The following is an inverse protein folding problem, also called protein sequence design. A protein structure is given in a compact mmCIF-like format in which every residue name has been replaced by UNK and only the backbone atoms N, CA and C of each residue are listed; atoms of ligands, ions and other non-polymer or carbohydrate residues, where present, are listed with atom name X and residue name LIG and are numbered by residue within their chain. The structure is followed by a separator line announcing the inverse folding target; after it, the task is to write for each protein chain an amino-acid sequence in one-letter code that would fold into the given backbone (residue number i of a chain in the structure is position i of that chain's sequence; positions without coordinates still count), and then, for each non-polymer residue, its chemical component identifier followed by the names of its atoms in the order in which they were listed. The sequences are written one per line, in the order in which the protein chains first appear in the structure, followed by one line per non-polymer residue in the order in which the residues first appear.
data_IF_957600538520
#
_entry.id   IF_957600538520
#
_cell.length_a   1.000
_cell.length_b   1.000
_cell.length_c   1.000
_cell.angle_alpha   90.00
_cell.angle_beta   90.00
_cell.angle_gamma   90.00
#
_symmetry.space_group_name_H-M   'P 1'
#
loop_
_entity.id
_entity.type
_entity.pdbx_description
1 polymer ?
#
# COMPACT_ATOMS: atom_id res chain seq x y z
N UNK A 1 28.12 8.86 -5.97
CA UNK A 1 26.48 9.33 -6.63
C UNK A 1 25.80 9.14 -5.93
N UNK A 2 24.59 9.86 -5.51
CA UNK A 2 23.65 9.29 -4.25
C UNK A 2 22.21 9.17 -5.38
N UNK A 3 21.94 7.83 -6.20
CA UNK A 3 20.84 7.90 -6.95
C UNK A 3 19.59 8.58 -5.78
N UNK A 4 18.94 9.17 -6.17
CA UNK A 4 17.43 9.44 -5.22
C UNK A 4 16.37 8.45 -5.56
N UNK A 5 16.60 7.57 -6.73
CA UNK A 5 15.41 6.96 -7.40
C UNK A 5 15.29 5.71 -6.49
N UNK A 6 14.65 5.56 -5.75
CA UNK A 6 14.08 4.17 -4.60
C UNK A 6 13.08 3.52 -5.51
N UNK A 7 13.60 2.55 -6.09
CA UNK A 7 13.13 1.47 -6.75
C UNK A 7 12.19 0.19 -6.28
N UNK A 8 12.61 0.44 -4.83
CA UNK A 8 11.85 -0.55 -3.91
C UNK A 8 12.12 -1.73 -3.32
N UNK A 9 11.91 -2.43 -3.07
CA UNK A 9 12.14 -4.13 -2.71
C UNK A 9 12.53 -4.79 -3.79
N UNK A 10 11.76 -4.76 -4.77
CA UNK A 10 12.07 -5.70 -5.68
C UNK A 10 13.89 -5.65 -6.41
N UNK A 11 14.44 -5.03 -6.37
CA UNK A 11 15.65 -4.83 -6.74
C UNK A 11 16.75 -5.72 -5.64
N UNK A 12 16.25 -6.10 -4.42
CA UNK A 12 16.51 -7.10 -3.40
C UNK A 12 15.64 -8.68 -3.59
N UNK A 13 15.25 -8.43 -4.58
CA UNK A 13 14.05 -9.89 -4.53
C UNK A 13 15.16 -11.20 -4.76
N UNK A 14 16.19 -11.33 -5.51
CA UNK A 14 17.17 -11.69 -5.58
C UNK A 14 17.72 -12.48 -4.26
N UNK A 15 17.83 -11.81 -3.05
CA UNK A 15 18.07 -12.02 -1.50
C UNK A 15 17.27 -13.01 -1.32
N UNK A 16 15.88 -13.05 -1.60
CA UNK A 16 14.72 -13.83 -0.46
C UNK A 16 15.14 -15.63 -1.25
N UNK A 17 15.63 -15.49 -2.68
CA UNK A 17 15.80 -17.15 -2.72
C UNK A 17 17.08 -17.85 -2.19
N UNK A 18 17.86 -16.95 -1.96
CA UNK A 18 18.92 -17.41 -0.88
C UNK A 18 18.30 -17.55 0.74
N UNK A 19 17.86 -16.53 1.26
CA UNK A 19 17.28 -16.69 2.27
C UNK A 19 16.25 -17.58 2.75
N UNK A 20 15.32 -18.52 1.75
CA UNK A 20 14.42 -19.04 1.47
C UNK A 20 15.32 -20.49 2.05
N UNK A 21 16.51 -20.79 0.83
CA UNK A 21 17.35 -22.20 1.39
C UNK A 21 17.89 -22.12 2.57
N UNK A 22 18.38 -21.13 3.15
CA UNK A 22 19.32 -20.62 4.82
C UNK A 22 18.09 -21.52 5.31
N UNK A 23 17.02 -20.49 5.30
CA UNK A 23 15.99 -20.87 6.32
C UNK A 23 15.39 -22.22 6.24
N UNK A 24 15.25 -23.11 4.96
CA UNK A 24 15.06 -24.41 4.75
C UNK A 24 15.96 -25.52 5.60
N UNK A 25 17.36 -25.32 5.31
CA UNK A 25 18.42 -26.00 5.60
C UNK A 25 18.13 -25.76 7.31
N UNK A 26 17.93 -24.64 7.63
CA UNK A 26 18.18 -24.03 9.57
C UNK A 26 16.71 -25.12 9.78
N UNK A 27 15.75 -24.95 9.30
CA UNK A 27 14.68 -25.75 9.87
C UNK A 27 14.77 -27.36 9.60
N UNK A 28 15.08 -27.80 8.66
CA UNK A 28 15.58 -29.69 8.57
C UNK A 28 16.46 -29.66 9.69
N UNK A 29 17.26 -28.53 10.11
CA UNK A 29 18.66 -29.25 10.98
C UNK A 29 18.40 -29.22 12.11
N UNK A 30 17.07 -28.11 12.01
CA UNK A 30 16.33 -27.88 13.74
C UNK A 30 15.25 -29.52 13.78
N UNK A 31 14.94 -29.77 12.80
CA UNK A 31 13.81 -31.05 13.18
C UNK A 31 14.64 -32.01 13.19
N UNK A 32 16.12 -32.48 12.72
CA UNK A 32 16.90 -33.52 12.94
C UNK A 32 17.41 -33.71 13.97
N UNK A 33 18.09 -32.32 14.88
CA UNK A 33 18.77 -32.50 16.00
C UNK A 33 17.75 -32.91 17.25
N UNK A 34 17.96 -34.34 17.85
CA UNK A 34 17.54 -34.92 19.11
C UNK A 34 17.85 -34.70 20.10
N UNK A 35 19.48 -34.04 20.36
CA UNK A 35 20.03 -33.50 21.25
C UNK A 35 20.19 -31.88 21.16
N UNK A 36 19.48 -30.94 22.81
CA UNK A 36 19.72 -29.93 22.56
C UNK A 36 19.15 -29.46 24.18
N UNK A 37 19.40 -28.32 24.16
CA UNK A 37 18.72 -27.58 25.68
C UNK A 37 17.08 -27.51 25.40
N UNK A 38 16.34 -27.19 24.49
CA UNK A 38 14.68 -27.49 24.55
C UNK A 38 14.21 -28.13 23.33
N UNK A 39 14.05 -29.30 23.33
CA UNK A 39 13.90 -30.42 22.25
C UNK A 39 12.41 -30.38 21.94
N UNK A 40 11.77 -29.91 23.23
CA UNK A 40 10.28 -29.83 22.69
C UNK A 40 9.74 -28.45 22.52
N UNK A 41 10.62 -26.96 22.25
CA UNK A 41 9.84 -26.17 21.48
C UNK A 41 10.59 -26.02 20.61
N UNK A 42 11.32 -27.08 19.97
CA UNK A 42 11.85 -26.77 18.26
C UNK A 42 10.60 -27.02 16.96
N UNK A 43 9.97 -28.10 17.66
CA UNK A 43 8.72 -28.46 16.02
C UNK A 43 7.60 -27.13 16.35
N UNK A 44 7.03 -26.76 18.12
CA UNK A 44 6.05 -25.90 18.06
C UNK A 44 6.40 -24.73 17.46
N UNK A 45 7.68 -24.40 17.61
CA UNK A 45 8.25 -22.70 17.35
C UNK A 45 8.17 -22.95 15.28
N UNK A 46 9.08 -24.29 15.26
CA UNK A 46 9.46 -24.03 13.55
C UNK A 46 7.38 -23.76 12.61
N UNK A 47 6.48 -24.51 13.75
CA UNK A 47 5.21 -25.17 13.04
C UNK A 47 4.08 -23.71 13.46
N UNK A 48 5.21 -22.77 14.14
CA UNK A 48 3.82 -21.59 14.52
C UNK A 48 4.43 -20.62 13.73
N UNK A 49 5.55 -20.57 13.35
CA UNK A 49 6.64 -19.80 12.35
C UNK A 49 5.85 -19.73 10.95
N UNK A 50 5.97 -21.52 10.41
CA UNK A 50 5.44 -21.61 9.16
C UNK A 50 3.42 -20.93 9.36
N UNK A 51 3.29 -21.22 10.30
CA UNK A 51 1.49 -20.85 10.49
C UNK A 51 1.22 -19.44 10.33
N UNK A 52 2.00 -18.94 11.01
CA UNK A 52 2.45 -17.64 11.10
C UNK A 52 2.60 -16.74 9.85
N UNK A 53 3.30 -17.49 8.97
CA UNK A 53 3.57 -17.35 7.36
C UNK A 53 2.47 -17.20 6.82
N UNK A 54 1.66 -18.52 6.97
CA UNK A 54 0.47 -18.95 5.68
C UNK A 54 -0.76 -17.61 6.32
N UNK A 55 -0.70 -17.39 7.48
CA UNK A 55 -1.99 -16.43 8.26
C UNK A 55 -1.65 -15.39 7.66
N UNK A 56 -0.59 -14.91 7.76
CA UNK A 56 -0.12 -13.59 7.04
C UNK A 56 -0.52 -13.38 5.68
N UNK A 57 -0.11 -14.10 4.75
CA UNK A 57 -0.39 -14.40 3.41
C UNK A 57 -2.01 -14.88 3.37
N UNK A 58 -2.72 -15.30 3.94
CA UNK A 58 -3.90 -15.05 3.74
C UNK A 58 -5.07 -13.90 3.73
N UNK A 59 -4.15 -13.26 5.10
CA UNK A 59 -4.79 -11.80 5.34
C UNK A 59 -4.15 -11.02 4.43
N UNK A 60 -3.28 -10.99 3.84
CA UNK A 60 -2.83 -10.12 2.60
C UNK A 60 -3.86 -9.91 1.43
N UNK A 61 -4.81 -11.20 0.99
CA UNK A 61 -5.31 -11.70 0.15
C UNK A 61 -6.62 -10.34 0.01
N UNK A 62 -6.41 -9.18 -0.86
CA UNK A 62 -6.39 -9.53 -2.62
C UNK A 62 -4.85 -8.46 -2.49
N UNK A 63 -4.50 -8.05 -1.46
CA UNK A 63 -3.74 -6.93 -1.70
C UNK A 63 -2.90 -7.10 -1.73
N UNK A 64 -2.11 -8.17 -2.17
CA UNK A 64 -0.63 -8.37 -2.02
C UNK A 64 0.58 -7.78 -2.20
N UNK A 65 0.25 -6.68 -3.26
CA UNK A 65 1.25 -5.75 -3.86
C UNK A 65 1.57 -4.68 -2.62
N UNK A 66 0.55 -4.38 -2.03
CA UNK A 66 0.48 -3.57 -0.89
C UNK A 66 1.18 -3.76 0.60
N UNK A 67 0.92 -5.10 0.32
CA UNK A 67 1.06 -5.61 1.46
C UNK A 67 2.67 -5.89 2.69
N UNK A 68 2.65 -5.32 3.48
CA UNK A 68 3.85 -5.07 4.50
C UNK A 68 3.29 -5.72 6.20
N UNK A 69 4.64 -6.27 6.38
CA UNK A 69 4.50 -7.00 7.80
C UNK A 69 3.47 -6.08 8.98
N UNK A 70 3.04 -7.25 9.78
CA UNK A 70 2.75 -6.86 11.20
C UNK A 70 2.70 -5.67 11.53
N UNK A 71 4.24 -5.33 11.39
CA UNK A 71 4.76 -4.14 12.19
C UNK A 71 4.55 -2.74 11.58
N UNK A 72 4.30 -2.92 10.48
CA UNK A 72 3.82 -1.36 10.04
C UNK A 72 2.18 -1.18 10.61
N UNK A 73 1.60 -1.88 11.06
CA UNK A 73 0.04 -2.00 11.53
C UNK A 73 -1.08 -1.40 10.53
N UNK A 74 -0.74 -2.10 9.27
CA UNK A 74 -1.66 -1.50 8.21
C UNK A 74 -1.38 -0.04 7.14
N UNK A 75 -0.12 0.71 8.42
CA UNK A 75 -0.18 1.99 7.54
C UNK A 75 1.62 1.96 6.59
N UNK A 76 1.32 1.58 5.72
CA UNK A 76 2.11 1.20 4.93
C UNK A 76 2.76 2.26 4.16
N UNK A 77 2.11 3.22 4.18
CA UNK A 77 2.31 4.51 3.54
C UNK A 77 3.46 5.29 4.34
N UNK A 78 3.68 4.91 5.64
CA UNK A 78 5.11 5.24 6.55
C UNK A 78 6.25 4.57 6.45
N UNK A 79 6.31 3.60 5.57
CA UNK A 79 7.67 2.79 5.78
C UNK A 79 8.08 2.45 4.40
N UNK A 80 7.02 2.61 3.42
CA UNK A 80 7.02 2.07 1.64
C UNK A 80 6.48 3.44 0.56
N UNK A 81 7.43 3.21 -0.59
CA UNK A 81 7.11 4.50 -1.24
C UNK A 81 7.24 4.08 -2.96
N UNK A 82 6.67 5.02 -3.78
CA UNK A 82 6.46 5.12 -5.06
C UNK A 82 5.97 3.50 -5.49
N UNK A 83 6.90 2.41 -6.17
CA UNK A 83 6.75 1.51 -6.61
C UNK A 83 6.29 -0.10 -5.86
N UNK A 84 6.80 0.24 -5.03
CA UNK A 84 6.17 -0.45 -3.95
C UNK A 84 5.25 -0.67 -3.17
N UNK A 85 3.93 0.68 -3.02
CA UNK A 85 2.84 0.97 -2.94
C UNK A 85 2.31 0.71 -3.50
N UNK A 86 1.81 1.18 -4.55
CA UNK A 86 0.67 1.72 -5.90
C UNK A 86 0.89 1.37 -7.05
N UNK A 87 0.67 0.30 -8.19
CA UNK A 87 0.74 0.27 -9.36
C UNK A 87 -0.63 0.42 -10.10
N UNK A 88 -1.38 0.89 -9.42
CA UNK A 88 -2.97 1.48 -9.67
C UNK A 88 -3.62 -0.21 -9.57
N UNK A 89 -3.70 -1.10 -8.64
CA UNK A 89 -4.31 -2.49 -8.69
C UNK A 89 -5.49 -1.78 -7.91
N UNK A 90 -5.62 -0.49 -7.15
CA UNK A 90 -6.87 -0.07 -6.31
C UNK A 90 -7.93 0.54 -7.26
N UNK A 91 -7.71 1.17 -8.45
CA UNK A 91 -8.13 1.63 -9.23
C UNK A 91 -9.99 0.96 -9.74
N UNK A 92 -9.95 -0.21 -9.85
CA UNK A 92 -11.35 -0.85 -9.55
C UNK A 92 -12.21 -0.45 -8.73
N UNK A 93 -11.58 0.34 -7.58
CA UNK A 93 -12.02 -0.02 -6.25
C UNK A 93 -12.60 1.37 -6.24
N UNK A 94 -11.67 2.39 -6.46
CA UNK A 94 -11.55 3.87 -6.46
C UNK A 94 -13.19 4.45 -7.71
N UNK A 95 -13.08 3.53 -8.89
CA UNK A 95 -14.17 3.56 -9.65
C UNK A 95 -15.66 3.13 -9.29
N UNK A 96 -15.36 2.06 -8.34
CA UNK A 96 -16.40 0.97 -7.76
C UNK A 96 -17.09 2.09 -6.63
N UNK A 97 -16.23 2.74 -5.69
CA UNK A 97 -16.82 3.67 -4.95
C UNK A 97 -17.11 5.18 -5.58
N UNK A 98 -16.49 5.82 -6.30
CA UNK A 98 -17.09 7.12 -7.24
C UNK A 98 -18.32 7.11 -7.71
N UNK A 99 -18.90 5.46 -8.52
CA UNK A 99 -19.77 5.01 -9.00
C UNK A 99 -21.04 5.07 -7.66
N UNK A 100 -20.39 4.32 -6.17
CA UNK A 100 -21.77 4.35 -5.39
C UNK A 100 -22.06 5.36 -4.82
N UNK A 101 -21.28 6.74 -4.91
CA UNK A 101 -21.56 7.71 -4.23
C UNK A 101 -22.11 8.83 -5.01
N UNK A 102 -22.01 8.52 -6.34
CA UNK A 102 -22.65 8.96 -7.59
C UNK A 102 -21.91 10.52 -7.88
N UNK A 103 -21.05 10.42 -7.83
CA UNK A 103 -19.68 10.92 -8.32
C UNK A 103 -19.74 11.44 -9.72
N UNK A 104 -19.81 12.27 -10.06
CA UNK A 104 -20.00 13.23 -11.17
C UNK A 104 -18.52 13.35 -12.25
N UNK A 105 -18.01 14.24 -11.14
CA UNK A 105 -16.73 14.43 -11.52
C UNK A 105 -15.94 14.61 -10.02
N UNK A 106 -14.66 14.06 -10.31
CA UNK A 106 -13.80 13.95 -8.88
C UNK A 106 -12.29 14.70 -9.63
N UNK A 107 -12.06 15.42 -8.44
CA UNK A 107 -10.60 15.48 -8.44
C UNK A 107 -9.78 14.87 -8.10
N UNK A 108 -8.50 14.17 -9.48
CA UNK A 108 -7.91 13.08 -8.82
C UNK A 108 -6.51 13.58 -9.19
N UNK A 109 -5.41 12.65 -8.28
CA UNK A 109 -4.36 13.54 -8.35
C UNK A 109 -3.36 11.79 -8.18
N UNK A 110 -3.26 10.67 -9.60
CA UNK A 110 -2.99 9.49 -9.93
C UNK A 110 -0.98 9.51 -9.55
N UNK A 111 -0.73 8.68 -9.65
CA UNK A 111 0.84 7.85 -9.30
C UNK A 111 0.59 7.33 -10.87
N UNK A 112 2.01 7.75 -11.40
CA UNK A 112 1.98 7.23 -12.80
C UNK A 112 0.69 7.77 -13.64
N UNK A 113 0.31 6.65 -14.54
CA UNK A 113 -1.26 6.64 -15.38
C UNK A 113 -1.78 5.74 -15.16
N UNK A 114 -1.82 5.60 -13.76
CA UNK A 114 -3.03 4.46 -13.05
C UNK A 114 -4.55 4.98 -13.67
N UNK A 115 -5.04 6.07 -13.77
CA UNK A 115 -6.33 6.92 -13.73
C UNK A 115 -6.92 6.43 -15.65
N UNK A 116 -5.29 6.35 -16.31
CA UNK A 116 -5.76 6.22 -17.62
C UNK A 116 -6.36 4.82 -17.93
N UNK A 117 -5.99 3.61 -16.84
CA UNK A 117 -6.30 2.33 -16.92
C UNK A 117 -7.62 1.86 -16.09
N UNK A 118 -8.01 2.57 -15.70
CA UNK A 118 -9.75 2.64 -15.14
C UNK A 118 -10.68 2.67 -15.96
N UNK A 119 -10.44 2.88 -17.49
CA UNK A 119 -11.36 2.37 -18.25
C UNK A 119 -12.61 3.64 -18.10
N UNK A 120 -13.90 2.97 -18.10
CA UNK A 120 -14.98 3.64 -18.69
C UNK A 120 -15.73 3.74 -17.47
N UNK A 121 -15.38 3.34 -16.45
CA UNK A 121 -16.16 3.24 -15.04
C UNK A 121 -16.19 4.93 -14.01
N UNK A 122 -14.73 5.30 -14.49
CA UNK A 122 -14.47 6.63 -14.37
C UNK A 122 -15.51 8.59 -14.15
N UNK A 123 -16.17 8.73 -13.14
CA UNK A 123 -16.31 9.86 -13.67
C UNK A 123 -15.52 10.83 -14.36
N UNK A 124 -16.00 12.31 -14.51
CA UNK A 124 -15.33 13.03 -15.00
C UNK A 124 -13.73 13.55 -14.25
N UNK A 125 -12.66 13.24 -14.57
CA UNK A 125 -11.33 13.43 -13.75
C UNK A 125 -11.28 14.93 -14.09
N UNK A 126 -11.06 15.38 -13.25
CA UNK A 126 -10.18 17.16 -13.17
C UNK A 126 -8.43 16.74 -12.38
N UNK A 127 -7.64 17.22 -13.18
CA UNK A 127 -6.42 16.81 -12.29
C UNK A 127 -6.37 17.96 -10.84
N UNK A 128 -5.83 17.57 -10.01
CA UNK A 128 -5.84 17.60 -8.31
C UNK A 128 -4.59 18.74 -8.42
N UNK A 129 -4.85 19.78 -7.45
CA UNK A 129 -3.94 20.62 -7.32
C UNK A 129 -3.40 19.98 -5.66
N UNK A 130 -2.43 19.86 -5.49
CA UNK A 130 -1.60 19.27 -4.47
C UNK A 130 -1.72 20.33 -2.88
N UNK A 131 -2.04 21.44 -3.36
CA UNK A 131 -2.27 22.62 -2.45
C UNK A 131 -3.77 23.16 -2.63
N UNK A 132 -4.03 22.91 -3.27
CA UNK A 132 -5.87 23.59 -3.12
C UNK A 132 -7.15 22.12 -3.39
N UNK A 133 -7.39 21.93 -2.33
CA UNK A 133 -8.70 20.60 -2.90
C UNK A 133 -9.53 21.24 -3.72
N UNK A 134 -10.49 20.81 -4.50
CA UNK A 134 -11.36 20.91 -5.36
C UNK A 134 -12.77 20.94 -4.20
N UNK A 135 -13.73 21.66 -5.00
CA UNK A 135 -15.02 21.45 -4.07
C UNK A 135 -15.14 19.95 -4.72
N UNK A 136 -16.36 19.62 -4.33
CA UNK A 136 -16.81 17.88 -4.43
C UNK A 136 -16.18 16.84 -3.93
N UNK A 137 -15.50 15.53 -4.73
CA UNK A 137 -14.84 14.49 -4.42
C UNK A 137 -13.17 14.91 -5.01
N UNK A 138 -12.55 14.23 -4.03
CA UNK A 138 -11.36 14.73 -3.76
C UNK A 138 -10.76 13.41 -3.86
N UNK A 139 -9.97 12.32 -4.74
CA UNK A 139 -8.84 11.81 -4.50
C UNK A 139 -7.72 11.64 -4.81
N UNK A 140 -7.02 10.90 -3.60
CA UNK A 140 -5.55 10.97 -3.87
C UNK A 140 -4.61 9.82 -3.99
N UNK A 141 -4.12 9.40 -4.88
CA UNK A 141 -2.81 8.23 -4.47
C UNK A 141 -1.75 7.91 -3.36
N UNK A 142 -1.66 7.51 -2.68
CA UNK A 142 -0.71 7.59 -1.52
C UNK A 142 0.68 7.05 -2.33
N UNK A 143 0.65 6.51 -3.32
CA UNK A 143 1.91 6.66 -3.96
C UNK A 143 2.80 7.86 -4.47
N UNK A 144 1.77 8.68 -5.43
CA UNK A 144 2.18 9.93 -5.52
C UNK A 144 2.14 10.99 -4.79
N UNK A 145 1.65 10.84 -3.70
CA UNK A 145 1.05 11.65 -2.54
C UNK A 145 2.91 11.69 -1.90
N UNK A 146 3.94 10.42 -2.00
CA UNK A 146 4.63 10.46 -1.12
C UNK A 146 5.79 10.25 -1.62
N UNK A 147 6.18 10.20 -3.47
CA UNK A 147 6.58 10.42 -4.20
C UNK A 147 6.91 11.70 -4.66
N UNK A 148 6.30 12.66 -4.32
CA UNK A 148 6.52 14.03 -4.34
C UNK A 148 6.83 15.07 -3.10
N UNK A 149 6.21 13.87 -2.34
CA UNK A 149 6.57 14.82 -0.47
C UNK A 149 6.11 15.97 -0.50
N UNK A 150 4.87 15.95 -0.91
CA UNK A 150 4.29 16.96 -0.58
C UNK A 150 3.47 17.64 0.61
N UNK A 151 3.96 18.64 1.21
CA UNK A 151 3.27 18.84 2.78
C UNK A 151 1.62 18.92 2.42
N UNK A 152 1.16 19.21 0.96
CA UNK A 152 -0.32 19.42 0.44
C UNK A 152 -1.19 19.31 1.53
N UNK A 153 -2.92 20.09 1.26
CA UNK A 153 -3.80 19.68 2.03
C UNK A 153 -4.39 18.56 2.40
N UNK A 154 -3.77 17.08 1.90
CA UNK A 154 -4.08 15.70 2.07
C UNK A 154 -3.28 15.04 3.18
N UNK A 155 -2.27 15.64 3.22
CA UNK A 155 -1.21 15.48 4.41
C UNK A 155 -1.52 16.08 5.61
N UNK A 156 -2.42 17.16 6.14
CA UNK A 156 -3.06 17.62 7.29
C UNK A 156 -4.03 17.25 7.43
N UNK A 157 -5.00 16.19 6.75
CA UNK A 157 -6.26 15.68 6.95
C UNK A 157 -6.29 14.72 7.41
N UNK A 158 -7.06 13.81 8.27
CA UNK A 158 -7.03 12.65 8.02
C UNK A 158 -8.34 12.15 7.23
N UNK A 159 -8.29 10.86 6.38
CA UNK A 159 -9.21 11.18 5.09
C UNK A 159 -10.39 10.36 5.30
N UNK A 160 -11.41 10.74 4.84
CA UNK A 160 -12.91 10.75 5.45
C UNK A 160 -13.41 9.07 4.53
N UNK A 161 -12.61 8.68 3.10
CA UNK A 161 -12.63 7.17 3.17
C UNK A 161 -11.10 6.82 3.21
N UNK A 162 -10.97 5.39 2.94
CA UNK A 162 -9.85 4.72 2.55
C UNK A 162 -10.21 3.69 1.37
N UNK A 163 -9.59 3.64 0.12
CA UNK A 163 -10.56 3.29 -0.75
C UNK A 163 -8.49 2.14 -1.07
N UNK A 164 -8.83 0.91 -1.12
CA UNK A 164 -8.00 0.10 -1.16
C UNK A 164 -7.11 -0.08 0.23
N UNK A 165 -5.99 0.56 -0.23
CA UNK A 165 -4.53 0.32 0.32
C UNK A 165 -3.69 1.33 -0.05
N UNK A 166 -4.05 1.38 -0.82
CA UNK A 166 -3.37 2.95 -1.78
C UNK A 166 -4.10 4.49 -2.39
N UNK A 167 -5.82 4.47 -2.00
CA UNK A 167 -5.75 5.86 -2.18
C UNK A 167 -6.65 6.00 -0.80
N UNK A 168 -6.60 7.84 -0.84
CA UNK A 168 -7.49 8.03 -0.38
C UNK A 168 -8.71 9.29 -0.72
N UNK A 169 -9.80 9.16 -0.09
CA UNK A 169 -10.98 10.15 -0.67
C UNK A 169 -11.41 11.18 0.35
N UNK A 170 -11.82 12.62 -0.18
CA UNK A 170 -12.60 13.67 0.53
C UNK A 170 -13.67 14.08 0.12
N UNK A 171 -14.73 14.35 0.55
CA UNK A 171 -15.38 15.11 -0.43
C UNK A 171 -15.47 16.94 0.86
N UNK A 172 -15.46 17.70 0.12
CA UNK A 172 -16.00 19.15 0.34
C UNK A 172 -16.74 19.80 -0.26
N UNK A 173 -18.05 20.40 0.61
CA UNK A 173 -18.69 21.27 0.23
C UNK A 173 -18.18 22.51 -0.69
N UNK A 174 -18.86 23.35 -1.17
CA UNK A 174 -18.27 24.50 -1.99
C UNK A 174 -18.22 25.23 -0.77
N UNK A 175 -16.95 26.40 -0.81
CA UNK A 175 -16.33 27.13 0.52
C UNK A 175 -15.93 26.29 1.49
N UNK A 176 -15.53 24.69 1.51
CA UNK A 176 -15.12 24.27 2.65
C UNK A 176 -13.66 23.57 2.67
N UNK A 177 -13.40 23.63 1.34
CA UNK A 177 -12.28 23.30 0.90
C UNK A 177 -10.86 24.01 1.57
N UNK A 178 -9.96 22.76 2.17
CA UNK A 178 -8.69 23.32 2.77
C UNK A 178 -7.85 23.99 1.81
N UNK A 179 -7.37 25.00 2.81
CA UNK A 179 -6.48 26.21 1.82
C UNK A 179 -5.23 25.91 2.55
N UNK A 180 -4.36 25.46 2.33
CA UNK A 180 -2.78 25.28 2.71
C UNK A 180 -2.41 27.09 2.89
N UNK A 181 -1.79 27.08 4.15
CA UNK A 181 -1.26 28.57 4.32
C UNK A 181 0.37 28.64 3.85
#
# INVERSE_FOLDING_TARGET
MSSRINIGVRHVLPIYAGLAVIAGVGAATLLRQTAGRWPALRVPLLFGLLGWQVVSGALAHPDYLSYTNEITRGHAENFVAESDLDWGQDMHRVGDFLKKVGATEVAFTPYNVSYLQAGHAFPKVTPSDWYHASPGWNVVSLGGWKVFNHPGWAGQRKPQFRIGRTHWAWYFAPGEEPKVE
#
